data_IF_420549058533
#
_entry.id   IF_420549058533
#
_cell.length_a   1.000
_cell.length_b   1.000
_cell.length_c   1.000
_cell.angle_alpha   90.00
_cell.angle_beta   90.00
_cell.angle_gamma   90.00
#
_symmetry.space_group_name_H-M   'P 1'
#
loop_
_entity.id
_entity.type
_entity.pdbx_description
1 polymer ?
#
# COMPACT_ATOMS: atom_id res chain seq x y z
N UNK A 1 7.70 36.04 -3.58
CA UNK A 1 7.64 33.99 -4.11
C UNK A 1 9.62 33.52 -3.54
N UNK A 2 9.87 32.98 -2.91
CA UNK A 2 11.11 32.41 -2.84
C UNK A 2 10.69 31.05 -3.89
N UNK A 3 11.79 31.26 -4.25
CA UNK A 3 12.25 29.96 -5.87
C UNK A 3 12.51 28.92 -5.13
N UNK A 4 11.19 27.82 -5.35
CA UNK A 4 11.65 26.30 -4.78
C UNK A 4 12.23 25.84 -6.04
N UNK A 5 13.58 24.85 -5.81
CA UNK A 5 13.81 23.75 -6.86
C UNK A 5 13.51 22.76 -6.42
N UNK A 6 13.74 21.76 -7.64
CA UNK A 6 12.98 20.37 -7.80
C UNK A 6 13.66 19.34 -6.41
N UNK A 7 15.03 19.95 -5.68
CA UNK A 7 15.63 19.08 -4.78
C UNK A 7 14.87 19.97 -3.57
N UNK A 8 14.08 20.69 -3.29
CA UNK A 8 13.32 21.29 -1.98
C UNK A 8 12.13 20.53 -2.22
N UNK A 9 11.51 20.19 -3.34
CA UNK A 9 10.59 18.88 -3.13
C UNK A 9 10.92 17.43 -3.59
N UNK A 10 11.95 16.73 -2.59
CA UNK A 10 12.19 16.01 -3.04
C UNK A 10 11.17 14.48 -1.93
N UNK A 11 11.35 13.52 -2.59
CA UNK A 11 10.27 12.31 -2.06
C UNK A 11 11.25 11.47 -1.94
N UNK A 12 10.32 10.61 -0.78
CA UNK A 12 11.61 9.37 -0.61
C UNK A 12 12.66 9.14 -0.32
N UNK A 13 13.53 9.92 0.10
CA UNK A 13 14.43 10.87 0.82
C UNK A 13 15.51 9.84 1.89
N UNK A 14 14.69 9.11 2.39
CA UNK A 14 15.27 8.18 3.19
C UNK A 14 16.12 7.83 2.65
N UNK A 15 17.54 7.37 3.73
CA UNK A 15 18.90 6.64 2.91
C UNK A 15 18.16 5.20 2.94
N UNK A 16 18.50 4.71 1.45
CA UNK A 16 17.90 3.55 1.36
C UNK A 16 19.30 2.93 0.45
N UNK A 17 19.86 1.47 0.89
CA UNK A 17 20.21 0.68 -0.57
C UNK A 17 19.39 0.15 -1.56
N UNK A 18 19.37 -0.64 -2.66
CA UNK A 18 18.90 -1.21 -3.76
C UNK A 18 19.85 -2.52 -3.56
N UNK A 19 19.38 -3.54 -3.04
CA UNK A 19 19.46 -4.87 -2.49
C UNK A 19 19.23 -5.86 -3.54
N UNK A 20 18.02 -6.01 -4.04
CA UNK A 20 17.63 -6.96 -5.12
C UNK A 20 16.79 -5.77 -5.80
N UNK A 21 17.06 -6.64 -7.79
CA UNK A 21 16.52 -6.06 -8.66
C UNK A 21 15.83 -7.42 -9.46
N UNK A 22 14.67 -6.95 -10.09
CA UNK A 22 14.14 -7.99 -11.07
C UNK A 22 13.25 -7.46 -11.87
N UNK A 23 13.79 -7.36 -13.03
CA UNK A 23 12.61 -6.97 -14.19
C UNK A 23 12.26 -5.37 -14.48
N UNK A 24 13.19 -4.69 -13.51
CA UNK A 24 13.03 -2.92 -13.37
C UNK A 24 12.03 -2.93 -11.95
N UNK A 25 11.76 -4.07 -10.95
CA UNK A 25 11.13 -4.05 -9.74
C UNK A 25 12.62 -4.09 -8.79
N UNK A 26 12.83 -2.94 -8.01
CA UNK A 26 13.35 -2.53 -6.55
C UNK A 26 13.07 -3.21 -5.29
N UNK A 27 13.80 -3.65 -4.77
CA UNK A 27 14.03 -3.73 -3.09
C UNK A 27 14.82 -2.98 -2.40
N UNK A 28 14.62 -1.96 -1.45
CA UNK A 28 14.90 -1.63 -1.04
C UNK A 28 15.18 -1.75 0.75
N UNK A 29 16.84 -1.55 1.08
CA UNK A 29 16.73 -1.64 2.23
C UNK A 29 17.18 -0.20 2.69
N UNK A 30 16.61 0.02 4.10
CA UNK A 30 16.88 1.31 4.54
C UNK A 30 17.99 1.19 5.52
N UNK A 31 18.57 2.20 5.56
CA UNK A 31 19.25 2.56 6.64
C UNK A 31 18.69 2.58 8.19
N UNK A 32 19.09 1.65 9.06
CA UNK A 32 18.82 1.68 10.27
C UNK A 32 18.75 3.33 10.93
N UNK A 33 17.96 3.72 11.92
CA UNK A 33 17.86 4.90 12.70
C UNK A 33 17.97 4.80 13.86
N UNK A 34 18.37 3.77 14.88
CA UNK A 34 18.86 3.53 15.55
C UNK A 34 19.67 2.59 16.30
N UNK A 35 20.56 2.46 17.33
CA UNK A 35 21.97 1.72 17.25
C UNK A 35 21.20 -0.03 17.03
N UNK A 36 22.40 -1.03 16.61
CA UNK A 36 22.19 -2.13 16.04
C UNK A 36 21.79 -3.20 17.28
N UNK A 37 21.92 -2.58 18.13
CA UNK A 37 21.28 -3.57 19.54
C UNK A 37 19.83 -3.05 19.65
N UNK A 38 19.01 -2.35 19.00
CA UNK A 38 17.78 -1.98 19.28
C UNK A 38 17.01 -2.14 18.03
N UNK A 39 17.85 -3.28 16.96
CA UNK A 39 17.26 -3.70 15.74
C UNK A 39 16.39 -5.02 16.17
N UNK A 40 15.53 -4.71 15.37
CA UNK A 40 14.42 -6.23 15.90
C UNK A 40 14.89 -7.50 15.18
N UNK A 41 15.42 -8.41 15.12
CA UNK A 41 15.48 -9.82 14.57
C UNK A 41 14.72 -10.12 13.43
N UNK A 42 13.51 -9.44 13.48
CA UNK A 42 12.77 -10.34 12.23
C UNK A 42 12.27 -8.69 11.38
N UNK A 43 12.84 -9.37 10.27
CA UNK A 43 12.82 -7.92 8.63
C UNK A 43 11.15 -7.65 8.66
N UNK A 44 10.88 -6.17 8.56
CA UNK A 44 9.60 -6.21 7.50
C UNK A 44 9.48 -5.84 6.52
N UNK A 45 9.01 -6.16 5.31
CA UNK A 45 8.95 -5.87 3.77
C UNK A 45 8.18 -5.31 3.88
N UNK A 46 7.78 -3.88 3.51
CA UNK A 46 6.59 -2.89 3.16
C UNK A 46 6.18 -3.27 1.28
N UNK A 47 4.86 -3.89 1.53
CA UNK A 47 4.09 -3.97 0.41
C UNK A 47 3.07 -2.35 -0.16
N UNK A 48 4.26 -2.00 -1.28
CA UNK A 48 2.56 -0.52 -1.42
C UNK A 48 1.77 -1.06 -2.46
N UNK A 49 0.58 -0.43 -2.63
CA UNK A 49 0.33 -0.66 -3.80
C UNK A 49 0.79 -0.54 -5.52
N UNK A 50 0.75 -1.09 -6.61
CA UNK A 50 0.93 -0.98 -7.93
C UNK A 50 0.67 0.48 -8.27
N UNK A 51 -0.42 1.00 -7.73
CA UNK A 51 -1.21 2.58 -8.00
C UNK A 51 -0.41 3.18 -7.45
N UNK A 52 -0.04 4.50 -7.90
CA UNK A 52 0.68 5.42 -7.66
C UNK A 52 2.00 4.85 -6.71
N UNK A 53 3.06 5.81 -6.59
CA UNK A 53 4.16 5.76 -6.07
C UNK A 53 4.40 5.13 -4.57
N UNK A 54 5.65 4.36 -4.49
CA UNK A 54 5.57 4.10 -3.17
C UNK A 54 6.13 4.88 -2.40
N UNK A 55 6.81 6.32 -2.25
CA UNK A 55 6.97 7.34 -1.97
C UNK A 55 5.70 7.82 -0.28
N UNK A 56 4.56 7.73 -0.96
CA UNK A 56 3.50 7.85 0.15
C UNK A 56 3.86 7.40 1.30
N UNK A 57 4.85 6.32 1.67
CA UNK A 57 5.19 5.36 2.54
C UNK A 57 6.75 6.23 3.22
N UNK A 58 7.66 7.08 1.98
CA UNK A 58 8.18 7.88 2.95
C UNK A 58 8.30 9.07 2.16
N UNK A 59 7.29 10.29 2.16
CA UNK A 59 7.12 11.55 1.43
C UNK A 59 7.82 12.48 1.71
N UNK A 60 8.22 12.72 2.99
CA UNK A 60 9.47 13.54 3.43
C UNK A 60 9.35 13.12 4.90
N UNK A 61 10.91 13.70 5.46
CA UNK A 61 11.14 13.41 6.97
C UNK A 61 10.22 13.17 8.22
N UNK A 62 9.75 14.54 8.41
CA UNK A 62 8.46 14.54 9.24
C UNK A 62 6.84 13.70 9.10
N UNK A 63 6.83 13.43 7.68
CA UNK A 63 6.10 12.19 7.32
C UNK A 63 6.32 11.22 6.90
N UNK A 64 7.50 10.30 7.49
CA UNK A 64 7.53 8.76 6.57
C UNK A 64 6.87 8.05 7.60
N UNK A 65 5.97 6.98 7.13
CA UNK A 65 5.88 5.65 7.61
C UNK A 65 7.55 5.11 8.03
N UNK A 66 8.14 4.84 7.01
CA UNK A 66 9.60 4.40 6.59
C UNK A 66 10.57 4.61 7.79
N UNK A 67 10.71 6.07 7.92
CA UNK A 67 11.72 6.61 9.56
C UNK A 67 10.88 6.52 10.43
N UNK A 68 9.44 6.75 11.00
CA UNK A 68 8.96 6.15 11.86
C UNK A 68 9.16 4.49 12.36
N UNK A 69 8.89 3.29 11.33
CA UNK A 69 9.40 2.07 11.58
C UNK A 69 10.76 2.15 12.43
N UNK A 70 11.58 2.82 11.51
CA UNK A 70 13.23 2.51 11.95
C UNK A 70 13.47 2.76 13.35
N UNK A 71 12.85 4.31 13.26
CA UNK A 71 12.75 4.84 15.00
C UNK A 71 12.52 3.71 16.06
N UNK A 72 11.55 2.86 15.35
CA UNK A 72 10.87 1.77 16.54
C UNK A 72 11.71 0.44 16.43
N UNK A 73 13.28 0.55 15.47
CA UNK A 73 14.10 -0.79 15.59
C UNK A 73 13.75 -1.30 14.69
N UNK A 74 12.82 -1.54 13.82
CA UNK A 74 11.94 -2.37 12.82
C UNK A 74 13.20 -2.28 11.13
N UNK A 75 13.82 -3.15 11.21
CA UNK A 75 14.50 -3.75 9.86
C UNK A 75 13.56 -3.26 8.78
N UNK A 76 14.02 -2.01 7.71
CA UNK A 76 12.83 -2.25 7.47
C UNK A 76 13.74 -2.23 5.60
N UNK A 77 12.57 -3.21 4.76
CA UNK A 77 12.47 -3.09 3.42
C UNK A 77 11.29 -2.90 2.86
N UNK A 78 11.35 -2.48 1.80
CA UNK A 78 10.42 -1.98 0.69
C UNK A 78 10.67 -2.18 -0.76
N UNK A 79 9.38 -2.66 -1.24
CA UNK A 79 9.21 -3.11 -2.68
C UNK A 79 9.21 -2.11 -3.63
N UNK A 80 9.46 -2.00 -4.54
CA UNK A 80 9.30 -0.58 -5.35
C UNK A 80 8.75 -1.67 -6.92
N UNK A 81 8.05 -0.91 -6.92
CA UNK A 81 7.36 -2.00 -8.28
C UNK A 81 7.72 -1.15 -9.47
N UNK A 82 8.43 0.23 -9.35
CA UNK A 82 8.79 0.13 -10.47
C UNK A 82 7.90 1.55 -11.42
N UNK A 83 8.44 1.48 -12.65
CA UNK A 83 7.55 2.35 -13.81
C UNK A 83 7.45 1.01 -14.96
N UNK A 84 6.15 0.42 -15.48
CA UNK A 84 6.11 -0.65 -16.41
C UNK A 84 5.96 -0.13 -17.62
N UNK A 85 7.25 -0.64 -18.42
CA UNK A 85 7.05 -0.54 -20.22
C UNK A 85 5.97 -1.19 -20.63
N UNK A 86 6.13 -0.86 -21.97
CA UNK A 86 4.99 -1.37 -22.58
C UNK A 86 5.12 -2.85 -22.76
N UNK A 87 6.14 -3.37 -23.00
CA UNK A 87 6.23 -5.08 -22.81
C UNK A 87 5.75 -5.94 -21.71
N UNK A 88 5.77 -4.96 -20.49
CA UNK A 88 5.05 -5.61 -19.61
C UNK A 88 3.87 -5.64 -19.10
N UNK A 89 3.01 -5.29 -19.79
CA UNK A 89 1.53 -4.88 -20.07
C UNK A 89 0.86 -6.79 -20.26
N UNK A 90 1.82 -7.62 -20.24
CA UNK A 90 1.55 -8.84 -20.18
C UNK A 90 1.62 -9.15 -18.36
N UNK A 91 2.23 -8.78 -17.67
CA UNK A 91 2.12 -9.42 -16.46
C UNK A 91 1.17 -9.78 -15.78
N UNK A 92 0.75 -10.83 -14.60
CA UNK A 92 -0.64 -11.62 -14.63
C UNK A 92 -0.45 -10.89 -12.74
N UNK A 93 -1.70 -10.94 -12.03
CA UNK A 93 -1.53 -11.41 -10.65
C UNK A 93 -0.67 -12.08 -10.09
N UNK A 94 -0.41 -13.73 -10.41
CA UNK A 94 0.26 -14.82 -10.47
C UNK A 94 1.85 -14.23 -10.64
N UNK A 95 2.56 -13.39 -11.49
CA UNK A 95 3.44 -12.91 -11.78
C UNK A 95 3.73 -11.91 -10.61
N UNK A 96 3.00 -11.36 -9.87
CA UNK A 96 3.29 -10.16 -8.84
C UNK A 96 3.54 -10.53 -7.32
N UNK A 97 2.20 -11.95 -7.74
CA UNK A 97 2.40 -12.59 -6.56
C UNK A 97 3.32 -13.63 -5.95
N UNK A 98 2.99 -14.35 -6.85
CA UNK A 98 3.98 -16.08 -6.88
C UNK A 98 5.47 -15.51 -7.61
N UNK A 99 5.63 -14.77 -8.07
CA UNK A 99 6.78 -14.58 -8.78
C UNK A 99 7.19 -13.15 -8.01
N UNK A 100 7.36 -11.86 -8.81
CA UNK A 100 7.96 -10.81 -7.83
C UNK A 100 8.08 -10.87 -5.98
N UNK A 101 6.86 -11.22 -5.70
CA UNK A 101 6.96 -10.78 -4.36
C UNK A 101 7.47 -12.05 -3.20
N UNK A 102 7.20 -13.52 -4.07
CA UNK A 102 8.01 -14.56 -3.42
C UNK A 102 9.06 -14.27 -3.62
N UNK A 103 9.85 -14.12 -4.71
CA UNK A 103 11.23 -14.09 -4.96
C UNK A 103 12.06 -12.81 -4.26
N UNK A 104 11.14 -11.59 -3.80
CA UNK A 104 11.74 -10.86 -3.01
C UNK A 104 11.51 -10.92 -1.69
N UNK A 105 10.51 -11.77 -0.83
CA UNK A 105 10.70 -12.75 0.15
C UNK A 105 11.53 -13.46 0.90
N UNK A 106 11.68 -14.59 -0.41
CA UNK A 106 12.51 -15.22 -0.38
C UNK A 106 14.47 -14.78 0.10
N UNK A 107 14.62 -13.74 -0.90
CA UNK A 107 15.56 -13.16 -0.90
C UNK A 107 15.80 -12.75 0.56
N UNK A 108 14.86 -11.78 1.30
CA UNK A 108 15.03 -11.18 2.47
C UNK A 108 15.57 -12.46 3.59
N UNK A 109 14.49 -13.11 3.25
CA UNK A 109 14.54 -14.67 3.97
C UNK A 109 16.09 -15.06 3.75
N UNK A 110 16.47 -15.35 3.04
CA UNK A 110 17.88 -16.05 3.03
C UNK A 110 19.30 -14.81 3.70
N UNK A 111 18.85 -13.32 2.94
CA UNK A 111 19.86 -12.20 3.53
C UNK A 111 20.05 -12.50 5.21
N UNK A 112 18.96 -12.33 5.88
CA UNK A 112 18.96 -12.52 7.06
C UNK A 112 19.31 -13.92 7.71
N UNK A 113 19.07 -15.15 7.03
CA UNK A 113 19.17 -16.78 7.79
C UNK A 113 18.06 -16.60 8.42
N UNK A 114 16.64 -16.26 8.35
CA UNK A 114 15.60 -16.30 9.12
C UNK A 114 14.41 -17.48 8.21
N UNK A 115 13.94 -17.86 8.75
CA UNK A 115 12.63 -19.14 8.23
C UNK A 115 11.60 -18.27 7.85
N UNK A 116 11.33 -16.91 8.35
CA UNK A 116 10.00 -16.10 8.16
C UNK A 116 10.39 -14.76 8.26
N UNK A 117 9.48 -13.91 7.72
CA UNK A 117 9.62 -12.42 7.87
C UNK A 117 8.42 -11.26 8.20
N UNK A 118 8.06 -10.36 8.28
CA UNK A 118 7.10 -9.91 8.70
C UNK A 118 6.37 -9.21 6.90
N UNK A 119 5.57 -8.88 6.77
CA UNK A 119 4.88 -8.29 6.06
C UNK A 119 4.00 -6.90 6.43
N UNK A 120 4.01 -5.88 5.49
CA UNK A 120 3.01 -4.31 5.83
C UNK A 120 2.60 -4.33 4.64
N UNK A 121 1.53 -4.66 4.81
CA UNK A 121 0.64 -3.83 3.12
C UNK A 121 0.22 -3.19 3.36
N UNK A 122 0.31 -1.90 2.07
CA UNK A 122 -0.45 -0.58 1.52
C UNK A 122 -1.58 -1.11 0.67
N UNK A 123 -2.96 -0.41 1.09
CA UNK A 123 -4.17 -0.82 0.48
C UNK A 123 -3.84 -1.95 -0.55
N UNK A 124 -4.01 -1.49 -1.70
CA UNK A 124 -3.77 -2.92 -3.02
C UNK A 124 -2.59 -3.88 -2.60
N UNK A 125 -1.38 -3.77 -2.04
CA UNK A 125 -0.52 -4.11 -1.53
C UNK A 125 -0.72 -4.43 -0.43
N UNK A 126 -1.90 -4.64 0.49
CA UNK A 126 -2.47 -5.29 1.75
C UNK A 126 -3.05 -6.45 0.90
N UNK A 127 -3.92 -6.19 -0.14
CA UNK A 127 -4.88 -7.07 -0.77
C UNK A 127 -3.91 -8.29 -1.32
N UNK A 128 -2.43 -8.27 -1.99
CA UNK A 128 -1.80 -8.74 -2.53
C UNK A 128 -0.74 -9.52 -1.31
N UNK A 129 -0.64 -8.61 -0.53
CA UNK A 129 -0.25 -9.41 1.04
C UNK A 129 -0.79 -10.47 1.57
N UNK A 130 -2.21 -10.34 1.88
CA UNK A 130 -3.10 -11.23 2.35
C UNK A 130 -3.06 -12.02 1.56
N UNK A 131 -3.47 -12.10 0.39
CA UNK A 131 -3.27 -13.42 -1.10
C UNK A 131 -1.95 -14.26 -0.66
N UNK A 132 -0.97 -13.60 -0.79
CA UNK A 132 0.22 -14.16 -0.71
C UNK A 132 0.46 -15.11 0.37
N UNK A 133 0.25 -13.98 1.50
CA UNK A 133 0.54 -14.99 2.90
C UNK A 133 -0.54 -16.17 3.11
N UNK A 134 -1.72 -16.23 2.50
CA UNK A 134 -2.31 -17.46 2.52
C UNK A 134 -2.07 -18.26 1.49
N UNK A 135 -1.46 -18.11 0.43
CA UNK A 135 -0.34 -18.69 -0.04
C UNK A 135 0.85 -19.59 0.59
N UNK A 136 1.61 -19.10 1.50
CA UNK A 136 3.15 -19.35 1.64
C UNK A 136 2.64 -19.30 3.44
N UNK A 137 2.37 -19.42 3.87
CA UNK A 137 2.09 -18.96 5.48
C UNK A 137 3.34 -19.73 6.17
N UNK A 138 4.06 -20.71 5.74
CA UNK A 138 5.37 -20.96 6.54
C UNK A 138 6.40 -19.50 6.54
N UNK A 139 6.24 -18.91 5.26
CA UNK A 139 7.51 -17.81 5.22
C UNK A 139 7.18 -16.41 5.81
N UNK A 140 6.00 -16.55 6.14
CA UNK A 140 5.44 -15.17 7.34
C UNK A 140 5.47 -15.46 8.77
N UNK A 141 6.07 -13.93 9.59
CA UNK A 141 5.51 -14.61 10.48
C UNK A 141 5.02 -13.28 11.18
N UNK A 142 4.16 -12.18 10.94
CA UNK A 142 3.61 -10.94 11.48
C UNK A 142 3.37 -10.46 9.68
N UNK A 143 1.47 -10.12 9.86
CA UNK A 143 1.49 -9.48 8.77
C UNK A 143 0.72 -8.17 9.10
N UNK A 144 0.90 -7.14 8.61
CA UNK A 144 0.62 -5.93 9.44
C UNK A 144 -0.05 -5.38 7.87
N UNK A 145 -1.70 -4.83 7.70
CA UNK A 145 -2.41 -4.16 6.93
C UNK A 145 -2.59 -3.14 7.58
N UNK A 146 -2.82 -2.43 6.58
CA UNK A 146 -3.33 -1.02 6.44
C UNK A 146 -3.80 -0.51 5.35
N UNK A 147 -5.81 0.72 5.75
CA UNK A 147 -6.52 0.30 4.62
C UNK A 147 -6.71 -0.56 3.13
N UNK A 148 -6.43 -1.70 3.91
CA UNK A 148 -6.42 -2.57 3.14
C UNK A 148 -8.03 -2.87 2.43
N UNK A 149 -8.29 -3.38 1.19
CA UNK A 149 -9.35 -3.89 0.76
C UNK A 149 -9.76 -5.24 0.76
N UNK A 150 -10.31 -5.38 1.47
CA UNK A 150 -10.39 -7.22 1.64
C UNK A 150 -12.15 -7.42 0.50
N UNK A 151 -12.88 -6.59 1.60
CA UNK A 151 -14.53 -7.56 0.91
C UNK A 151 -15.01 -6.18 0.03
N UNK A 152 -14.57 -6.37 -1.09
CA UNK A 152 -14.96 -5.22 -1.88
C UNK A 152 -16.55 -4.62 -2.00
N UNK A 153 -17.22 -5.51 -1.51
CA UNK A 153 -18.88 -5.35 -1.41
C UNK A 153 -19.35 -4.85 0.15
N UNK A 154 -18.87 -4.62 1.29
CA UNK A 154 -19.03 -4.81 2.24
C UNK A 154 -19.31 -3.67 2.89
N UNK A 155 -19.10 -2.16 2.23
CA UNK A 155 -19.99 -0.67 2.16
C UNK A 155 -21.16 -0.81 1.52
N UNK A 156 -21.66 -1.49 0.75
CA UNK A 156 -23.04 -1.15 0.30
C UNK A 156 -23.87 -1.33 1.32
N UNK A 157 -23.55 -2.46 2.25
CA UNK A 157 -24.80 -2.23 3.48
C UNK A 157 -25.48 -1.51 4.14
N UNK A 158 -23.98 -0.32 4.51
CA UNK A 158 -24.62 0.87 5.10
C UNK A 158 -23.81 2.04 4.40
N UNK A 159 -24.73 2.16 3.14
CA UNK A 159 -23.82 3.11 2.16
C UNK A 159 -24.24 4.26 1.92
N UNK A 160 -23.34 4.99 2.99
CA UNK A 160 -23.31 6.13 2.50
C UNK A 160 -22.84 7.54 1.23
N UNK A 161 -23.93 8.47 0.46
CA UNK A 161 -22.94 9.01 -0.47
C UNK A 161 -21.63 9.42 -0.39
N UNK A 162 -21.13 8.87 -1.42
CA UNK A 162 -19.22 9.67 -1.86
C UNK A 162 -18.39 8.17 -1.16
N UNK A 163 -18.80 7.00 -0.17
CA UNK A 163 -18.27 5.99 0.37
C UNK A 163 -17.83 5.30 -0.82
N UNK A 164 -16.72 4.31 -1.07
CA UNK A 164 -16.46 3.09 -2.26
C UNK A 164 -16.81 3.99 -3.40
N UNK A 165 -16.75 5.45 -3.67
CA UNK A 165 -16.85 5.40 -4.97
C UNK A 165 -15.77 4.96 -6.14
N UNK A 166 -15.02 4.46 -5.70
CA UNK A 166 -13.55 4.37 -6.60
C UNK A 166 -14.06 3.19 -6.88
N UNK A 167 -14.53 2.06 -5.66
CA UNK A 167 -14.81 0.99 -6.41
C UNK A 167 -16.10 0.61 -7.20
N UNK A 168 -17.09 1.65 -7.48
CA UNK A 168 -17.95 1.60 -7.88
C UNK A 168 -17.72 2.32 -9.32
N UNK A 169 -16.83 2.88 -9.70
CA UNK A 169 -16.07 3.44 -10.91
C UNK A 169 -15.18 2.26 -11.65
N UNK A 170 -14.41 2.22 -10.77
CA UNK A 170 -13.93 0.87 -11.12
C UNK A 170 -14.71 -0.88 -12.06
N UNK A 171 -15.80 -0.82 -10.99
CA UNK A 171 -16.73 -1.95 -11.36
C UNK A 171 -17.55 -1.48 -12.51
N UNK A 172 -17.44 -0.50 -13.06
CA UNK A 172 -18.42 0.48 -14.32
C UNK A 172 -17.47 0.55 -15.46
N UNK A 173 -16.28 0.39 -14.88
CA UNK A 173 -14.81 1.17 -16.53
C UNK A 173 -14.87 -0.52 -16.85
N UNK A 174 -15.08 -0.19 -18.46
CA UNK A 174 -15.07 -1.13 -19.74
C UNK A 174 -13.08 -1.05 -19.66
N UNK A 175 -12.36 -1.66 -18.44
CA UNK A 175 -10.91 -1.80 -18.00
C UNK A 175 -10.83 -3.27 -19.94
N UNK A 176 -11.28 -3.65 -20.37
CA UNK A 176 -11.00 -4.25 -21.35
C UNK A 176 -10.27 -3.21 -22.60
N UNK A 177 -11.18 -2.46 -23.05
CA UNK A 177 -11.22 -1.44 -23.67
C UNK A 177 -10.17 -1.02 -23.62
N UNK A 178 -10.04 -0.26 -22.12
CA UNK A 178 -8.61 0.54 -21.70
C UNK A 178 -7.58 0.02 -22.24
N UNK A 179 -7.39 -1.32 -21.78
CA UNK A 179 -6.48 -2.28 -21.61
C UNK A 179 -5.76 -2.46 -23.46
N UNK A 180 -6.93 -2.90 -24.28
CA UNK A 180 -7.11 -3.09 -25.94
C UNK A 180 -6.25 -1.47 -26.09
N UNK A 181 -6.46 -0.70 -25.82
CA UNK A 181 -5.77 0.81 -26.49
C UNK A 181 -4.86 1.50 -26.23
N UNK A 182 -4.51 0.96 -24.86
CA UNK A 182 -3.52 1.35 -24.51
C UNK A 182 -2.32 0.88 -23.91
N UNK A 183 -2.17 -0.78 -23.45
CA UNK A 183 -2.17 -1.44 -22.88
C UNK A 183 -1.86 -1.62 -21.53
N UNK A 184 -0.80 -0.71 -21.08
CA UNK A 184 -0.75 -0.36 -19.64
C UNK A 184 -1.85 0.68 -19.52
N UNK A 185 -2.85 0.63 -18.71
CA UNK A 185 -3.55 1.48 -18.14
C UNK A 185 -2.36 3.38 -17.50
N UNK A 186 -2.62 4.03 -18.45
CA UNK A 186 -2.13 4.83 -17.82
C UNK A 186 -2.28 5.66 -16.84
N UNK A 187 -1.15 6.13 -15.71
CA UNK A 187 -1.49 6.96 -14.72
C UNK A 187 -2.12 8.15 -14.64
N UNK A 188 -2.31 8.82 -15.49
CA UNK A 188 -3.02 10.03 -15.71
C UNK A 188 -4.51 9.78 -15.89
N UNK A 189 -5.45 8.71 -16.62
CA UNK A 189 -6.48 7.97 -16.33
C UNK A 189 -6.86 7.51 -14.88
N UNK A 190 -5.86 7.28 -14.03
CA UNK A 190 -6.15 6.59 -12.48
C UNK A 190 -5.97 7.68 -12.04
N UNK A 191 -5.62 8.76 -12.06
CA UNK A 191 -5.78 9.41 -11.09
C UNK A 191 -6.71 10.79 -11.34
N UNK A 192 -7.12 10.98 -12.57
CA UNK A 192 -8.40 11.66 -12.79
C UNK A 192 -9.46 11.32 -12.07
N UNK A 193 -9.35 9.38 -12.55
CA UNK A 193 -10.58 9.03 -11.34
C UNK A 193 -10.39 9.15 -10.30
N UNK A 194 -8.92 9.22 -9.41
CA UNK A 194 -9.08 9.38 -8.09
C UNK A 194 -9.49 10.81 -7.64
N UNK A 195 -9.48 12.12 -8.49
CA UNK A 195 -9.52 13.38 -8.33
C UNK A 195 -11.33 13.67 -8.81
N UNK A 196 -11.93 12.43 -9.54
CA UNK A 196 -13.18 12.32 -9.70
C UNK A 196 -14.16 11.95 -8.18
N UNK A 197 -13.26 10.99 -7.47
CA UNK A 197 -13.91 10.59 -6.45
C UNK A 197 -14.21 12.00 -5.40
N UNK A 198 -13.55 12.67 -5.50
CA UNK A 198 -13.98 14.18 -4.80
C UNK A 198 -13.61 15.48 -5.68
N UNK A 199 -14.27 15.66 -6.20
CA UNK A 199 -13.62 16.46 -7.65
C UNK A 199 -13.91 18.38 -6.82
N UNK A 200 -14.85 18.61 -5.92
CA UNK A 200 -14.86 19.83 -5.63
C UNK A 200 -13.37 20.03 -4.66
N UNK A 201 -12.80 19.33 -3.88
CA UNK A 201 -12.42 19.19 -2.65
C UNK A 201 -10.68 19.27 -3.23
N UNK A 202 -10.54 18.18 -4.27
CA UNK A 202 -9.42 17.79 -4.75
C UNK A 202 -8.87 18.41 -6.11
N UNK A 203 -10.37 19.24 -6.73
CA UNK A 203 -9.77 19.52 -7.92
C UNK A 203 -9.71 21.37 -7.81
N UNK A 204 -10.72 22.00 -7.07
CA UNK A 204 -10.73 23.20 -7.19
C UNK A 204 -10.27 23.83 -5.30
N UNK A 205 -10.85 22.91 -4.12
CA UNK A 205 -10.63 23.55 -3.17
C UNK A 205 -9.07 23.70 -2.73
N UNK A 206 -8.17 22.85 -3.00
CA UNK A 206 -7.32 22.25 -2.47
C UNK A 206 -6.83 23.23 -3.67
N UNK A 207 -6.70 23.88 -4.84
CA UNK A 207 -5.78 24.80 -5.23
C UNK A 207 -5.98 26.81 -4.94
N UNK A 208 -7.31 26.33 -4.32
CA UNK A 208 -8.36 27.80 -3.88
C UNK A 208 -7.25 27.20 -2.56
N UNK A 209 -7.12 27.03 -1.82
CA UNK A 209 -6.38 27.16 -0.50
C UNK A 209 -4.43 27.18 -0.75
N UNK A 210 -3.87 26.67 -1.77
CA UNK A 210 -2.80 27.33 -1.83
C UNK A 210 -2.36 28.64 -1.71
N UNK A 211 -3.38 29.45 -1.86
CA UNK A 211 -3.03 31.21 -1.92
C UNK A 211 -2.74 31.11 -0.73
N UNK A 212 -3.34 30.95 0.19
CA UNK A 212 -3.12 30.96 1.69
C UNK A 212 -1.68 30.61 1.94
N UNK A 213 -1.14 29.70 1.60
CA UNK A 213 0.28 29.24 1.98
C UNK A 213 1.50 29.80 1.22
N UNK A 214 1.00 30.47 0.22
CA UNK A 214 2.01 30.80 -0.86
C UNK A 214 3.35 31.75 -0.14
N UNK A 215 3.27 32.12 0.82
CA UNK A 215 4.03 33.09 2.06
C UNK A 215 4.65 31.96 3.22
N UNK A 216 4.22 30.72 3.41
CA UNK A 216 4.90 29.63 3.98
C UNK A 216 5.31 28.91 3.19
N UNK A 217 7.40 28.79 3.06
CA UNK A 217 7.76 27.73 2.43
C UNK A 217 7.35 26.83 2.80
N UNK A 218 7.48 26.39 4.11
CA UNK A 218 7.18 24.70 4.84
C UNK A 218 5.71 24.09 4.18
N UNK A 219 4.82 24.94 3.72
CA UNK A 219 2.91 24.48 4.16
C UNK A 219 3.23 24.43 2.63
N UNK A 220 3.72 25.14 1.91
CA UNK A 220 3.91 25.21 0.25
C UNK A 220 4.90 23.93 -0.30
N UNK A 221 5.97 23.37 0.43
CA UNK A 221 6.94 22.31 0.41
C UNK A 221 5.96 21.12 0.13
N UNK A 222 5.51 20.84 1.25
CA UNK A 222 4.57 20.31 1.79
C UNK A 222 3.57 19.60 0.58
N UNK A 223 2.28 20.73 0.12
CA UNK A 223 1.54 20.78 -0.92
C UNK A 223 2.36 20.13 -2.17
N UNK A 224 3.36 20.66 -3.02
CA UNK A 224 4.15 20.17 -3.79
C UNK A 224 4.83 18.83 -3.54
N UNK A 225 5.19 18.40 -2.58
CA UNK A 225 5.32 17.06 -2.61
C UNK A 225 4.77 16.02 -2.78
N UNK A 226 3.44 16.43 -1.97
CA UNK A 226 1.80 15.67 -2.30
C UNK A 226 1.59 15.76 -3.87
N UNK A 227 1.89 16.86 -4.89
CA UNK A 227 1.30 16.75 -6.31
C UNK A 227 2.20 15.88 -6.86
N UNK A 228 3.56 16.13 -6.67
CA UNK A 228 4.79 15.23 -6.99
C UNK A 228 4.52 13.67 -7.41
N UNK A 229 4.18 13.53 -5.76
CA UNK A 229 3.78 12.27 -5.61
C UNK A 229 2.33 11.75 -6.31
N UNK A 230 1.31 12.41 -6.32
CA UNK A 230 0.05 12.20 -6.63
C UNK A 230 -0.20 12.01 -8.40
N UNK A 231 1.00 13.02 -8.84
CA UNK A 231 1.11 12.99 -10.59
C UNK A 231 2.27 11.91 -11.06
N UNK A 232 3.92 11.83 -10.33
CA UNK A 232 4.12 10.98 -10.36
C UNK A 232 4.09 9.87 -10.48
N UNK A 233 2.88 8.82 -10.63
CA UNK A 233 2.97 7.70 -10.32
C UNK A 233 2.76 6.71 -11.40
N UNK A 234 3.09 5.22 -11.48
CA UNK A 234 3.68 4.70 -12.37
C UNK A 234 2.15 4.51 -13.20
N UNK A 235 2.17 4.19 -14.60
CA UNK A 235 1.02 3.50 -15.28
C UNK A 235 0.60 1.97 -14.67
N UNK A 236 -0.55 1.64 -14.45
CA UNK A 236 -0.68 0.20 -14.43
C UNK A 236 -1.14 -0.72 -15.27
N UNK A 237 -0.44 -1.98 -14.18
CA UNK A 237 0.01 -3.33 -15.71
C UNK A 237 -1.12 -3.70 -16.35
N UNK A 238 -1.17 -3.58 -17.67
CA UNK A 238 -2.45 -4.21 -18.29
C UNK A 238 -3.22 -5.24 -17.79
N UNK A 239 -2.36 -6.13 -17.44
CA UNK A 239 -3.24 -7.34 -17.63
C UNK A 239 -3.27 -7.88 -16.13
N UNK A 240 -2.43 -7.50 -15.37
CA UNK A 240 -2.50 -7.26 -13.60
C UNK A 240 -3.77 -6.72 -13.20
N UNK A 241 -3.96 -5.33 -13.63
CA UNK A 241 -4.91 -4.52 -13.65
C UNK A 241 -6.70 -4.96 -13.37
N UNK A 242 -6.59 -5.61 -14.93
CA UNK A 242 -7.68 -6.69 -15.89
C UNK A 242 -8.07 -7.49 -14.72
N UNK A 243 -6.91 -8.19 -14.41
CA UNK A 243 -7.44 -9.66 -13.30
C UNK A 243 -7.98 -8.86 -11.69
N UNK A 244 -7.46 -7.75 -11.26
CA UNK A 244 -7.53 -7.51 -10.02
C UNK A 244 -8.87 -6.76 -10.31
N UNK A 245 -9.24 -5.92 -11.03
CA UNK A 245 -10.87 -5.57 -11.43
C UNK A 245 -11.77 -6.71 -11.25
N UNK A 246 -11.37 -7.71 -12.49
CA UNK A 246 -12.47 -8.70 -12.57
C UNK A 246 -12.68 -9.42 -11.44
N UNK A 247 -11.44 -10.18 -10.96
CA UNK A 247 -11.26 -11.03 -9.79
C UNK A 247 -11.45 -10.23 -8.24
N UNK A 248 -11.00 -9.40 -8.06
CA UNK A 248 -10.91 -8.74 -6.27
C UNK A 248 -12.09 -7.87 -6.17
N UNK A 249 -12.23 -7.03 -7.38
CA UNK A 249 -13.18 -5.86 -7.40
C UNK A 249 -14.52 -5.91 -7.28
N UNK A 250 -14.49 -6.61 -8.60
CA UNK A 250 -16.26 -7.08 -9.45
C UNK A 250 -16.69 -8.34 -8.81
N UNK A 251 -15.30 -9.38 -8.71
CA UNK A 251 -15.81 -10.80 -8.35
C UNK A 251 -16.03 -10.64 -6.90
N UNK A 252 -15.38 -10.16 -6.32
CA UNK A 252 -15.06 -9.95 -4.54
C UNK A 252 -14.49 -11.52 -4.36
N UNK A 253 -14.06 -11.98 -4.99
CA UNK A 253 -13.12 -13.56 -4.96
C UNK A 253 -12.57 -14.05 -3.72
N UNK A 254 -11.63 -13.19 -2.83
CA UNK A 254 -10.90 -13.65 -1.78
C UNK A 254 -11.88 -13.82 -0.65
N UNK A 255 -12.96 -13.06 -0.47
CA UNK A 255 -13.75 -13.13 1.01
C UNK A 255 -14.97 -14.69 0.49
N UNK A 256 -15.21 -14.60 -1.26
CA UNK A 256 -16.14 -15.66 -1.28
C UNK A 256 -15.08 -16.85 -1.43
N UNK A 257 -14.15 -16.92 -0.79
CA UNK A 257 -13.08 -18.02 -1.26
C UNK A 257 -12.96 -18.88 -2.48
N UNK A 258 -13.26 -18.22 -3.81
CA UNK A 258 -13.31 -18.78 -4.77
C UNK A 258 -11.88 -17.81 -5.72
N UNK A 259 -10.64 -17.20 -5.18
CA UNK A 259 -10.01 -16.27 -5.85
C UNK A 259 -9.04 -17.50 -5.77
N UNK A 260 -8.23 -18.23 -6.64
CA UNK A 260 -7.04 -19.24 -7.60
C UNK A 260 -6.46 -17.91 -7.89
N UNK A 261 -4.77 -17.85 -8.11
CA UNK A 261 -3.63 -17.77 -8.27
C UNK A 261 -2.76 -18.64 -8.43
N UNK A 262 -2.54 -18.84 -9.65
CA UNK A 262 -1.29 -19.72 -10.42
C UNK A 262 -1.84 -20.84 -10.14
N UNK A 263 -3.22 -21.59 -10.07
CA UNK A 263 -3.87 -22.41 -10.22
C UNK A 263 -3.79 -22.63 -8.53
N UNK A 264 -3.41 -21.89 -8.01
CA UNK A 264 -3.82 -22.35 -6.27
C UNK A 264 -4.72 -21.54 -5.53
N UNK A 265 -5.82 -22.41 -5.03
CA UNK A 265 -6.81 -21.52 -4.42
C UNK A 265 -6.33 -20.91 -3.24
N UNK A 266 -6.63 -19.70 -2.90
CA UNK A 266 -6.63 -18.81 -1.70
C UNK A 266 -7.68 -19.14 -0.78
N UNK A 267 -7.42 -19.20 0.12
CA UNK A 267 -8.22 -19.61 1.72
C UNK A 267 -7.58 -18.76 2.65
N UNK A 268 -8.31 -17.76 2.95
CA UNK A 268 -7.93 -16.92 4.44
C UNK A 268 -8.10 -17.45 5.63
N UNK A 269 -8.95 -18.89 5.60
CA UNK A 269 -8.42 -19.72 7.05
C UNK A 269 -6.85 -19.91 7.20
N UNK A 270 -6.51 -20.43 6.12
CA UNK A 270 -4.82 -20.42 6.02
C UNK A 270 -3.83 -19.28 6.66
N UNK A 271 -4.45 -17.88 6.67
CA UNK A 271 -3.56 -16.91 7.83
C UNK A 271 -3.98 -17.23 8.63
N UNK A 272 -2.96 -17.83 9.45
CA UNK A 272 -2.86 -18.40 10.72
C UNK A 272 -1.68 -17.62 11.93
N UNK A 273 -1.23 -17.16 11.41
CA UNK A 273 -0.11 -16.27 11.85
C UNK A 273 -0.60 -14.67 12.26
N UNK A 274 -0.22 -14.32 13.53
CA UNK A 274 -0.32 -13.08 14.07
C UNK A 274 -1.12 -12.19 12.90
N UNK A 275 -1.82 -11.48 12.89
CA UNK A 275 -2.52 -10.23 12.60
C UNK A 275 -3.05 -8.70 13.19
N UNK A 276 -2.16 -7.55 12.28
CA UNK A 276 -2.32 -6.26 12.54
C UNK A 276 -3.12 -5.48 11.57
N UNK A 277 -4.82 -5.20 11.98
CA UNK A 277 -5.14 -4.80 10.68
C UNK A 277 -5.53 -3.34 10.81
N UNK A 278 -5.19 -2.42 10.40
CA UNK A 278 -5.56 -1.13 10.88
C UNK A 278 -6.05 -0.29 9.88
N UNK A 279 -6.93 0.51 10.14
CA UNK A 279 -7.83 0.83 9.18
C UNK A 279 -8.51 2.53 9.36
N UNK A 280 -8.30 3.37 8.54
CA UNK A 280 -8.81 5.10 9.16
C UNK A 280 -10.32 5.08 8.85
N UNK A 281 -10.92 5.31 10.12
CA UNK A 281 -12.20 6.21 10.31
C UNK A 281 -12.82 7.04 9.30
N UNK A 282 -12.21 7.77 9.02
CA UNK A 282 -13.02 8.74 7.71
C UNK A 282 -12.49 8.21 6.57
N UNK A 283 -11.86 6.75 6.13
CA UNK A 283 -11.69 6.70 4.78
C UNK A 283 -12.75 6.50 3.50
N UNK A 284 -13.10 7.04 2.82
CA UNK A 284 -13.94 7.24 1.62
C UNK A 284 -13.39 6.45 0.19
N UNK A 285 -11.93 6.00 0.26
CA UNK A 285 -11.66 5.71 -0.94
C UNK A 285 -11.73 3.93 -0.64
N UNK A 286 -11.62 3.51 0.66
CA UNK A 286 -11.22 1.75 1.16
C UNK A 286 -12.42 2.08 2.56
N UNK A 287 -13.80 2.06 2.29
CA UNK A 287 -14.81 2.54 3.80
C UNK A 287 -13.79 1.46 4.56
N UNK A 288 -14.44 1.84 5.93
CA UNK A 288 -13.77 0.67 6.95
C UNK A 288 -14.08 -0.73 6.92
N UNK A 289 -15.65 -0.91 6.36
CA UNK A 289 -16.64 -2.05 6.53
C UNK A 289 -15.99 -3.41 5.45
N UNK A 290 -15.46 -2.78 4.57
CA UNK A 290 -14.61 -3.43 3.41
C UNK A 290 -12.79 -3.71 4.15
N UNK A 291 -12.22 -3.15 5.31
CA UNK A 291 -10.90 -3.61 5.95
C UNK A 291 -11.27 -4.59 7.05
N UNK A 292 -12.03 -4.08 8.13
CA UNK A 292 -12.41 -5.53 8.99
C UNK A 292 -13.22 -6.28 8.65
N UNK A 293 -13.88 -6.40 7.72
CA UNK A 293 -14.79 -8.18 6.89
C UNK A 293 -13.34 -8.76 7.13
N UNK A 294 -12.22 -8.90 7.02
CA UNK A 294 -11.06 -9.82 7.15
C UNK A 294 -11.32 -10.81 8.56
N UNK A 295 -11.43 -9.90 9.90
CA UNK A 295 -11.41 -10.75 10.74
C UNK A 295 -12.40 -12.03 10.77
N UNK A 296 -13.14 -12.03 9.74
CA UNK A 296 -14.38 -12.96 9.75
C UNK A 296 -13.85 -14.07 9.26
N UNK A 297 -13.05 -14.16 8.78
CA UNK A 297 -11.86 -14.98 7.28
C UNK A 297 -11.24 -15.68 7.77
N UNK A 298 -10.31 -15.30 8.82
CA UNK A 298 -8.63 -15.33 8.96
C UNK A 298 -9.02 -16.80 10.23
N UNK A 299 -7.94 -17.45 9.78
CA UNK A 299 -7.53 -18.42 10.79
C UNK A 299 -7.26 -18.71 11.83
N UNK A 300 -6.24 -16.62 11.76
CA UNK A 300 -5.56 -16.72 13.36
C UNK A 300 -6.40 -16.55 14.03
N UNK A 301 -5.68 -16.73 15.43
CA UNK A 301 -6.39 -16.56 16.59
C UNK A 301 -5.96 -15.11 17.41
N UNK A 302 -4.56 -14.82 16.51
CA UNK A 302 -4.03 -13.00 16.85
C UNK A 302 -4.49 -12.11 16.01
N UNK A 303 -5.84 -12.05 15.76
CA UNK A 303 -6.01 -10.68 15.22
C UNK A 303 -6.61 -9.53 15.84
N UNK A 304 -6.00 -8.52 15.52
CA UNK A 304 -6.14 -7.25 16.45
C UNK A 304 -6.71 -5.85 15.17
N UNK A 305 -7.43 -5.57 15.18
CA UNK A 305 -7.75 -4.39 14.96
C UNK A 305 -7.38 -2.74 15.38
N UNK A 306 -6.89 -1.74 14.50
CA UNK A 306 -6.41 -0.65 15.08
C UNK A 306 -7.26 0.51 14.31
N UNK A 307 -8.46 1.44 15.12
CA UNK A 307 -8.81 2.81 13.95
C UNK A 307 -7.43 3.91 14.72
N UNK A 308 -7.91 4.62 13.41
CA UNK A 308 -6.81 6.02 13.13
C UNK A 308 -8.10 6.95 13.12
N UNK A 309 -8.34 7.95 13.36
CA UNK A 309 -9.47 9.10 13.49
C UNK A 309 -8.91 9.80 11.94
N UNK A 310 -8.04 9.19 11.08
CA UNK A 310 -8.20 9.93 9.77
C UNK A 310 -8.72 9.75 7.96
N UNK A 311 -8.42 10.20 7.00
CA UNK A 311 -8.77 9.38 5.68
C UNK A 311 -7.88 8.94 5.18
N UNK A 312 -7.63 7.70 4.33
CA UNK A 312 -6.70 6.90 2.95
C UNK A 312 -5.44 7.54 3.37
N UNK A 313 -5.25 8.36 2.84
CA UNK A 313 -3.98 8.92 2.59
C UNK A 313 -3.39 9.78 4.09
N UNK A 314 -4.23 10.06 4.97
CA UNK A 314 -3.80 10.72 6.43
C UNK A 314 -3.57 9.71 7.21
N UNK A 315 -3.76 8.70 6.85
CA UNK A 315 -2.94 7.59 7.84
C UNK A 315 -1.36 7.24 7.17
N UNK A 316 -0.69 7.84 6.43
CA UNK A 316 0.24 7.89 5.95
C UNK A 316 1.18 9.30 6.37
N UNK A 317 0.51 10.43 6.05
CA UNK A 317 1.12 11.93 5.81
C UNK A 317 0.07 13.10 7.36
N UNK A 318 -0.61 12.23 7.84
CA UNK A 318 -1.86 13.18 8.87
C UNK A 318 -0.63 13.42 10.31
N UNK A 319 -0.51 14.03 10.63
CA UNK A 319 -0.10 14.52 12.02
C UNK A 319 -0.63 13.35 12.96
N UNK A 320 -1.61 12.93 13.17
CA UNK A 320 -2.44 12.30 14.14
C UNK A 320 -1.71 10.57 13.48
N UNK A 321 -1.41 10.22 12.33
CA UNK A 321 -1.39 9.01 12.36
C UNK A 321 0.13 8.93 11.95
N UNK A 322 1.43 9.98 11.78
CA UNK A 322 2.59 10.50 12.57
C UNK A 322 2.97 9.45 13.77
N UNK A 323 2.56 10.04 14.65
CA UNK A 323 2.73 9.79 16.34
C UNK A 323 2.03 8.44 16.78
N UNK A 324 1.31 7.70 15.76
CA UNK A 324 0.40 6.35 16.38
C UNK A 324 0.64 5.07 15.61
N UNK A 325 0.95 5.24 14.04
CA UNK A 325 0.59 4.09 13.29
C UNK A 325 1.99 3.49 13.73
N UNK A 326 3.25 3.93 13.59
CA UNK A 326 4.42 3.17 13.58
C UNK A 326 4.90 2.79 15.20
N UNK A 327 4.40 3.25 15.86
CA UNK A 327 4.75 2.91 17.43
C UNK A 327 3.98 1.43 18.13
N UNK A 328 2.53 1.71 17.26
CA UNK A 328 1.42 0.42 16.99
C UNK A 328 1.91 -0.28 16.91
N UNK A 329 2.68 -0.20 15.25
CA UNK A 329 3.09 -1.42 14.48
C UNK A 329 4.79 -2.13 15.58
N UNK A 330 5.67 -1.21 16.04
CA UNK A 330 6.63 -1.79 16.74
C UNK A 330 6.31 -2.53 17.76
N UNK A 331 5.09 -1.68 18.83
CA UNK A 331 5.07 -1.99 19.95
C UNK A 331 4.23 -4.17 19.74
N UNK A 332 3.18 -3.65 18.91
CA UNK A 332 2.53 -4.99 18.23
C UNK A 332 3.48 -6.23 17.80
N UNK A 333 4.60 -6.21 17.16
CA UNK A 333 5.52 -6.54 16.84
C UNK A 333 6.24 -7.01 17.80
N UNK A 334 6.44 -6.19 19.13
CA UNK A 334 8.05 -6.70 19.70
C UNK A 334 6.91 -7.44 21.17
N UNK A 335 6.08 -7.08 21.23
CA UNK A 335 4.80 -8.11 22.10
C UNK A 335 4.63 -9.50 21.86
N UNK A 336 5.11 -9.88 20.49
CA UNK A 336 4.62 -11.13 19.77
C UNK A 336 6.77 -11.63 19.52
N UNK A 337 7.37 -11.23 19.44
CA UNK A 337 8.81 -11.71 19.77
C UNK A 337 9.55 -11.62 18.40
N UNK A 338 9.33 -10.40 17.31
CA UNK A 338 9.54 -10.09 16.83
C UNK A 338 11.31 -9.17 16.56
#
# INVERSE_FOLDING_TARGET
>A
LTSLTDDDIDIGSTPKDIIFEQDGIQVYHYHALVEPSQIMKTPLLIVPPLINGYEVADLQPDRSLVRNLLNQGIDVYLNNWGYPRQVDKYRTVDDYINGYLDDTVDFIRRYHGVDKIALLGICQGGTMSTTYSTLNPDKISHLTLTVTPIDFDAYKANHKPHEGLMFTMGADADVEKMVAVHGNVPATVLNESFMMASPFILNYGKYADVIDILDDRLALQNFLRMEKWLFGGPDAVGQMFKEFIRDFLKGNKLVLGTLEVGGRKVDLKELKMPILNIFAEKDHIVPPPCTVALGKHVGSKDYTEFAIATGHIGIYTGGLAQKVLAPTVGKWMRDRGA
#
